data_IF_152560886893
#
_entry.id   IF_152560886893
#
_cell.length_a   1.000
_cell.length_b   1.000
_cell.length_c   1.000
_cell.angle_alpha   90.00
_cell.angle_beta   90.00
_cell.angle_gamma   90.00
#
_symmetry.space_group_name_H-M   'P 1'
#
loop_
_entity.id
_entity.type
_entity.pdbx_description
1 polymer ?
#
# COMPACT_ATOMS: atom_id res chain seq x y z
N UNK A 1 1.02 -16.24 12.14
CA UNK A 1 2.33 -16.16 13.00
C UNK A 1 2.06 -15.39 13.82
N UNK A 2 1.13 -13.95 13.53
CA UNK A 2 1.83 -12.52 13.74
C UNK A 2 0.81 -12.14 15.52
N UNK A 3 -0.27 -12.99 15.65
CA UNK A 3 -1.31 -12.65 16.70
C UNK A 3 -1.06 -13.23 17.91
N UNK A 4 -0.27 -14.41 18.07
CA UNK A 4 0.17 -15.44 19.25
C UNK A 4 0.08 -15.19 20.20
N UNK A 5 0.93 -14.25 20.53
CA UNK A 5 0.83 -13.46 21.88
C UNK A 5 -0.08 -12.89 22.17
N UNK A 6 -1.36 -12.53 21.59
CA UNK A 6 -2.34 -12.08 21.87
C UNK A 6 -3.56 -13.42 22.13
N UNK A 7 -3.35 -14.12 21.02
CA UNK A 7 -4.29 -15.60 21.30
C UNK A 7 -3.77 -16.42 20.24
N UNK A 8 -3.39 -17.52 20.73
CA UNK A 8 -2.99 -19.19 20.83
C UNK A 8 -4.14 -19.34 19.45
N UNK A 9 -3.90 -19.67 18.27
CA UNK A 9 -5.08 -20.66 16.99
C UNK A 9 -4.52 -21.62 16.79
N UNK A 10 -4.85 -22.77 16.69
CA UNK A 10 -4.66 -24.51 17.02
C UNK A 10 -4.35 -24.31 15.39
N UNK A 11 -5.14 -23.63 14.52
CA UNK A 11 -4.80 -24.23 12.83
C UNK A 11 -5.33 -23.26 12.59
N UNK A 12 -4.86 -22.74 10.79
CA UNK A 12 -6.05 -21.98 10.37
C UNK A 12 -7.25 -21.63 9.97
N UNK A 13 -8.04 -22.81 10.29
CA UNK A 13 -9.04 -22.93 10.39
C UNK A 13 -9.71 -22.33 11.18
N UNK A 14 -9.06 -22.22 12.31
CA UNK A 14 -10.04 -21.64 13.67
C UNK A 14 -9.73 -19.59 13.42
N UNK A 15 -8.74 -19.29 12.53
CA UNK A 15 -7.95 -17.80 12.09
C UNK A 15 -9.51 -17.70 11.08
N UNK A 16 -9.81 -18.35 10.15
CA UNK A 16 -10.56 -18.66 8.84
C UNK A 16 -11.88 -18.01 9.60
N UNK A 17 -12.50 -19.06 10.51
CA UNK A 17 -13.58 -18.94 11.16
C UNK A 17 -13.60 -17.86 11.96
N UNK A 18 -12.72 -17.11 12.85
CA UNK A 18 -12.69 -16.06 13.28
C UNK A 18 -13.01 -14.51 12.51
N UNK A 19 -12.39 -14.93 11.50
CA UNK A 19 -12.24 -13.85 10.60
C UNK A 19 -13.76 -14.36 9.72
N UNK A 20 -14.35 -14.81 9.19
CA UNK A 20 -15.85 -15.00 8.72
C UNK A 20 -17.08 -14.24 10.09
N UNK A 21 -16.35 -15.05 10.87
CA UNK A 21 -17.68 -14.09 12.34
C UNK A 21 -17.22 -12.69 12.16
N UNK A 22 -15.95 -12.09 11.92
CA UNK A 22 -16.09 -10.37 12.64
C UNK A 22 -16.25 -9.89 10.45
N UNK A 23 -16.46 -10.47 9.53
CA UNK A 23 -17.33 -10.34 8.45
C UNK A 23 -18.64 -10.08 8.76
N UNK A 24 -18.97 -11.56 9.08
CA UNK A 24 -20.77 -11.33 9.31
C UNK A 24 -21.01 -10.24 10.84
N UNK A 25 -20.34 -9.85 11.45
CA UNK A 25 -20.98 -8.57 12.60
C UNK A 25 -21.67 -7.62 12.19
N UNK A 26 -22.30 -6.98 12.56
CA UNK A 26 -22.76 -5.71 12.63
C UNK A 26 -22.69 -4.22 13.56
N UNK A 27 -21.93 -3.50 13.07
CA UNK A 27 -21.26 -3.31 12.04
C UNK A 27 -20.22 -4.45 11.83
N UNK A 28 -19.96 -4.44 10.11
CA UNK A 28 -18.80 -5.83 9.89
C UNK A 28 -17.51 -5.18 10.30
N UNK A 29 -16.51 -5.78 10.50
CA UNK A 29 -14.94 -5.45 11.08
C UNK A 29 -13.86 -5.58 10.30
N UNK A 30 -14.23 -6.47 9.51
CA UNK A 30 -13.25 -7.26 8.91
C UNK A 30 -14.30 -7.46 7.07
N UNK A 31 -12.80 -8.01 6.02
CA UNK A 31 -13.67 -8.33 4.98
C UNK A 31 -12.43 -8.56 3.86
N UNK A 32 -12.73 -9.66 3.42
CA UNK A 32 -11.61 -10.12 2.57
C UNK A 32 -10.78 -9.28 1.22
N UNK A 33 -10.44 -9.24 1.25
CA UNK A 33 -9.56 -8.22 -0.11
C UNK A 33 -9.81 -9.62 -1.34
N UNK A 34 -9.90 -8.54 -2.64
CA UNK A 34 -9.57 -9.62 -3.93
C UNK A 34 -8.22 -10.26 -3.98
N UNK A 35 -7.79 -11.76 -4.52
CA UNK A 35 -6.88 -12.44 -4.85
C UNK A 35 -5.66 -11.48 -5.17
N UNK A 36 -4.54 -11.21 -4.54
CA UNK A 36 -3.50 -10.66 -5.51
C UNK A 36 -3.25 -11.70 -6.42
N UNK A 37 -2.20 -10.95 -8.17
CA UNK A 37 -2.32 -12.13 -9.10
C UNK A 37 -0.68 -12.63 -8.16
N UNK A 38 -0.65 -14.10 -8.75
CA UNK A 38 0.59 -15.12 -8.20
C UNK A 38 0.24 -15.25 -6.57
N UNK A 39 -0.50 -15.19 -5.93
CA UNK A 39 -0.46 -15.61 -4.49
C UNK A 39 -2.04 -16.36 -4.69
N UNK A 40 -1.42 -17.95 -3.53
CA UNK A 40 -2.39 -19.10 -3.50
C UNK A 40 -3.58 -18.42 -2.20
N UNK A 41 -3.23 -17.43 -1.26
CA UNK A 41 -3.61 -16.89 -0.46
C UNK A 41 -4.57 -15.95 -0.69
N UNK A 42 -6.17 -15.78 0.12
CA UNK A 42 -6.30 -14.38 0.39
C UNK A 42 -6.33 -13.98 1.57
N UNK A 43 -6.31 -12.17 1.30
CA UNK A 43 -5.87 -11.33 2.31
C UNK A 43 -7.25 -10.70 2.59
N UNK A 44 -7.08 -10.39 4.51
CA UNK A 44 -7.59 -9.34 5.09
C UNK A 44 -7.53 -8.31 6.01
N UNK A 45 -8.67 -7.31 5.60
CA UNK A 45 -8.50 -6.29 6.45
C UNK A 45 -9.58 -5.81 7.32
N UNK A 46 -8.96 -5.03 7.93
CA UNK A 46 -10.19 -4.71 8.59
C UNK A 46 -11.23 -3.19 8.11
N UNK A 47 -12.09 -2.82 8.58
CA UNK A 47 -13.34 -2.14 7.97
C UNK A 47 -13.26 -0.72 9.28
N UNK A 48 -12.41 -0.84 10.42
CA UNK A 48 -12.67 0.60 11.41
C UNK A 48 -11.80 1.58 10.91
N UNK A 49 -10.92 1.73 9.52
CA UNK A 49 -10.54 2.80 8.85
C UNK A 49 -11.37 3.17 7.69
N UNK A 50 -12.90 3.20 8.03
CA UNK A 50 -14.10 3.43 6.67
C UNK A 50 -13.65 2.77 5.22
N UNK A 51 -14.51 3.35 4.32
CA UNK A 51 -14.31 2.75 3.02
C UNK A 51 -13.19 3.43 1.89
N UNK A 52 -12.84 4.58 2.25
CA UNK A 52 -11.51 4.96 1.28
C UNK A 52 -10.37 3.88 1.96
N UNK A 53 -10.14 4.03 2.60
CA UNK A 53 -9.08 2.94 3.11
C UNK A 53 -9.22 1.56 2.46
N UNK A 54 -10.95 0.77 2.87
CA UNK A 54 -11.09 -0.18 1.96
C UNK A 54 -10.32 -0.22 0.71
N UNK A 55 -11.45 0.80 -0.02
CA UNK A 55 -10.65 1.04 -1.13
C UNK A 55 -9.51 1.14 -2.01
N UNK A 56 -8.33 2.02 -1.48
CA UNK A 56 -7.25 1.84 -1.43
C UNK A 56 -6.81 0.80 -1.47
N UNK A 57 -7.14 -0.22 -0.46
CA UNK A 57 -6.29 -1.66 -0.01
C UNK A 57 -6.71 -2.46 -1.41
N UNK A 58 -7.85 -2.52 -1.78
CA UNK A 58 -8.08 -2.93 -3.07
C UNK A 58 -7.33 -2.76 -4.20
N UNK A 59 -7.18 -1.55 -4.21
CA UNK A 59 -6.30 -1.66 -5.50
C UNK A 59 -4.73 -1.34 -5.16
N UNK A 60 -4.69 -1.09 -4.34
CA UNK A 60 -3.09 -1.86 -3.92
C UNK A 60 -3.01 -3.39 -3.86
N UNK A 61 -4.19 -4.24 -3.58
CA UNK A 61 -3.52 -5.74 -3.85
C UNK A 61 -3.65 -5.92 -5.62
N UNK A 62 -4.55 -5.30 -6.33
CA UNK A 62 -4.92 -5.63 -7.75
C UNK A 62 -3.09 -4.81 -8.33
N UNK A 63 -2.80 -3.94 -7.67
CA UNK A 63 -1.29 -3.47 -8.25
C UNK A 63 0.27 -4.52 -7.97
N UNK A 64 -0.28 -5.38 -7.05
CA UNK A 64 0.97 -6.01 -6.55
C UNK A 64 1.50 -4.94 -5.54
N UNK A 65 1.28 -4.23 -4.78
CA UNK A 65 1.63 -3.13 -3.85
C UNK A 65 1.96 -3.67 -2.51
N UNK A 66 0.53 -4.34 -2.20
CA UNK A 66 0.72 -4.57 -1.03
C UNK A 66 1.53 -5.72 -0.79
N UNK A 67 2.85 -5.87 -1.36
CA UNK A 67 3.62 -7.37 -0.86
C UNK A 67 4.41 -6.11 0.07
N UNK A 68 4.60 -7.03 0.92
CA UNK A 68 5.82 -6.61 1.93
C UNK A 68 7.11 -5.89 1.51
N UNK A 69 7.32 -6.69 0.41
CA UNK A 69 8.46 -6.35 -0.81
C UNK A 69 8.52 -5.31 -1.73
N UNK A 70 7.33 -4.79 -2.15
CA UNK A 70 6.88 -4.31 -2.90
C UNK A 70 6.96 -2.39 -1.98
N UNK A 71 6.38 -2.07 -0.77
CA UNK A 71 6.82 -0.93 -0.34
C UNK A 71 8.45 -0.43 -0.24
N UNK A 72 9.48 -1.35 -0.70
CA UNK A 72 10.71 -0.71 -0.95
C UNK A 72 11.37 -0.73 -2.19
N UNK A 73 10.62 -1.16 -3.45
CA UNK A 73 10.25 -1.00 -4.58
C UNK A 73 10.07 0.06 -5.27
N UNK A 74 8.79 0.84 -4.84
CA UNK A 74 8.46 1.54 -4.23
C UNK A 74 8.94 3.21 -3.95
N UNK A 75 9.63 3.16 -2.75
CA UNK A 75 9.98 3.64 -2.14
C UNK A 75 11.59 4.38 -3.02
N UNK A 76 12.38 3.11 -3.56
CA UNK A 76 13.67 3.55 -4.42
C UNK A 76 12.83 3.87 -5.96
N UNK A 77 11.86 3.79 -5.97
CA UNK A 77 11.48 4.58 -7.68
C UNK A 77 10.86 5.67 -7.67
N UNK A 78 10.27 6.13 -6.06
CA UNK A 78 10.36 7.34 -5.75
C UNK A 78 10.97 8.45 -5.80
N UNK A 79 12.42 7.27 -5.08
CA UNK A 79 13.69 8.30 -4.58
C UNK A 79 14.70 8.72 -6.21
N UNK A 80 14.32 8.00 -6.72
CA UNK A 80 15.26 8.19 -8.32
C UNK A 80 13.86 9.18 -9.29
N UNK A 81 12.80 9.27 -8.94
CA UNK A 81 12.20 10.10 -9.54
C UNK A 81 12.30 11.69 -9.40
N UNK A 82 12.33 11.64 -7.43
CA UNK A 82 12.61 12.79 -6.95
C UNK A 82 14.49 13.51 -7.28
N UNK A 83 14.70 12.23 -7.57
CA UNK A 83 16.14 13.06 -7.90
C UNK A 83 16.63 13.53 -9.20
N UNK A 84 15.50 13.02 -10.13
CA UNK A 84 15.27 13.06 -11.93
C UNK A 84 14.77 14.62 -11.72
N UNK A 85 13.65 14.82 -11.43
CA UNK A 85 12.87 16.39 -11.16
C UNK A 85 13.88 17.43 -10.44
N UNK A 86 14.66 16.78 -9.44
CA UNK A 86 15.41 17.97 -9.10
C UNK A 86 16.59 18.40 -9.89
N UNK A 87 17.58 17.37 -10.35
CA UNK A 87 18.00 17.78 -11.97
C UNK A 87 17.44 18.83 -12.82
N UNK A 88 16.53 18.31 -13.56
CA UNK A 88 15.44 18.88 -14.13
C UNK A 88 15.34 20.42 -13.96
N UNK A 89 15.12 20.94 -12.86
CA UNK A 89 15.00 21.69 -12.11
C UNK A 89 16.07 22.66 -11.81
N UNK A 90 16.80 21.77 -11.25
CA UNK A 90 18.24 22.96 -11.43
C UNK A 90 18.55 23.43 -12.37
N UNK A 91 18.64 22.07 -13.50
CA UNK A 91 19.09 23.02 -15.02
C UNK A 91 18.10 24.52 -15.31
N UNK A 92 16.55 24.27 -15.04
CA UNK A 92 15.99 25.29 -15.72
C UNK A 92 16.17 26.87 -14.76
N UNK A 93 16.56 26.25 -13.61
CA UNK A 93 17.24 27.40 -13.16
C UNK A 93 18.38 28.15 -13.54
N UNK A 94 18.92 27.52 -13.69
CA UNK A 94 20.40 27.75 -14.43
C UNK A 94 20.24 28.24 -15.65
N UNK A 95 19.34 27.80 -16.82
CA UNK A 95 18.75 28.47 -18.31
C UNK A 95 17.99 30.01 -17.82
N UNK A 96 17.55 29.68 -16.45
CA UNK A 96 16.58 30.92 -16.19
C UNK A 96 17.37 31.98 -15.68
N UNK A 97 18.55 31.74 -15.14
CA UNK A 97 19.73 32.83 -14.67
C UNK A 97 20.54 33.21 -15.28
N UNK A 98 20.64 32.65 -16.88
CA UNK A 98 21.44 32.98 -17.86
C UNK A 98 20.41 33.52 -18.96
N UNK A 99 19.20 33.35 -18.79
CA UNK A 99 18.29 34.22 -19.86
C UNK A 99 18.09 35.33 -18.92
N UNK A 100 17.51 35.78 -17.59
CA UNK A 100 17.62 36.85 -16.77
C UNK A 100 18.92 37.66 -16.85
N UNK A 101 20.37 36.91 -17.21
CA UNK A 101 21.24 38.07 -17.27
C UNK A 101 21.55 38.69 -19.25
N UNK A 102 20.52 38.45 -19.59
CA UNK A 102 20.27 38.90 -21.06
C UNK A 102 19.66 40.20 -21.49
N UNK A 103 19.07 40.30 -20.15
CA UNK A 103 17.87 41.50 -20.11
C UNK A 103 18.22 42.75 -18.68
N UNK A 104 19.57 42.14 -18.49
CA UNK A 104 20.03 43.31 -17.44
C UNK A 104 21.28 43.91 -18.40
#
# INVERSE_FOLDING_TARGET
>A
TRCERLHHFDDISTVEAALEHLAEKYPAMAASLPRAPGTKETRHMHLLGGDALLQAAIEAQASGTLSAGSSRGRSAELEDEVRRLREELDALKLEFSDFRRQFE
#
